data_IF_852743210607
#
_entry.id   IF_852743210607
#
_cell.length_a   1.000
_cell.length_b   1.000
_cell.length_c   1.000
_cell.angle_alpha   90.00
_cell.angle_beta   90.00
_cell.angle_gamma   90.00
#
_symmetry.space_group_name_H-M   'P 1'
#
loop_
_entity.id
_entity.type
_entity.pdbx_description
1 polymer ?
#
# COMPACT_ATOMS: atom_id res chain seq x y z
N UNK A 1 7.61 -40.73 35.84
CA UNK A 1 8.19 -40.58 34.13
C UNK A 1 7.10 -40.03 33.11
N UNK A 2 5.78 -40.39 33.36
CA UNK A 2 4.38 -40.80 32.54
C UNK A 2 4.22 -38.60 32.04
N UNK A 3 4.07 -38.13 33.13
CA UNK A 3 4.25 -36.97 33.17
C UNK A 3 4.47 -35.93 32.22
N UNK A 4 6.23 -36.29 32.31
CA UNK A 4 7.10 -35.62 31.45
C UNK A 4 7.02 -35.86 30.13
N UNK A 5 7.00 -37.80 29.82
CA UNK A 5 6.65 -37.93 28.47
C UNK A 5 5.13 -37.78 27.73
N UNK A 6 4.04 -37.38 28.33
CA UNK A 6 3.17 -36.37 27.94
C UNK A 6 3.01 -35.32 27.77
N UNK A 7 3.97 -34.55 29.05
CA UNK A 7 4.20 -32.84 28.29
C UNK A 7 5.63 -32.50 27.17
N UNK A 8 6.12 -33.87 26.73
CA UNK A 8 7.09 -34.07 25.51
C UNK A 8 6.22 -34.25 24.48
N UNK A 9 5.06 -35.44 24.56
CA UNK A 9 4.55 -35.35 23.62
C UNK A 9 3.78 -34.31 22.86
N UNK A 10 2.68 -33.35 23.98
CA UNK A 10 2.08 -32.30 23.62
C UNK A 10 3.15 -31.06 23.37
N UNK A 11 4.03 -30.89 23.43
CA UNK A 11 4.92 -29.76 22.90
C UNK A 11 5.38 -30.17 21.25
N UNK A 12 5.82 -31.98 21.04
CA UNK A 12 6.20 -32.07 20.06
C UNK A 12 4.89 -31.73 18.79
N UNK A 13 3.90 -32.17 19.55
CA UNK A 13 2.16 -31.94 18.85
C UNK A 13 1.89 -30.80 18.47
N UNK A 14 2.34 -29.55 19.35
CA UNK A 14 2.18 -28.04 19.02
C UNK A 14 3.47 -27.61 17.87
N UNK A 15 4.66 -28.52 18.17
CA UNK A 15 5.36 -27.59 16.92
C UNK A 15 5.32 -28.17 15.22
N UNK A 16 4.40 -29.42 15.78
CA UNK A 16 4.25 -30.51 14.10
C UNK A 16 2.99 -29.21 13.64
N UNK A 17 1.85 -28.57 14.57
CA UNK A 17 0.61 -27.78 14.20
C UNK A 17 1.22 -26.39 13.87
N UNK A 18 2.13 -26.25 14.35
CA UNK A 18 2.79 -24.62 14.20
C UNK A 18 3.49 -24.60 12.91
N UNK A 19 4.71 -25.72 12.40
CA UNK A 19 5.29 -26.02 11.71
C UNK A 19 4.36 -25.87 10.04
N UNK A 20 3.19 -26.77 10.27
CA UNK A 20 2.06 -27.18 8.88
C UNK A 20 1.20 -25.58 8.80
N UNK A 21 1.04 -24.69 9.61
CA UNK A 21 -0.03 -23.62 9.86
C UNK A 21 1.29 -23.05 8.91
N UNK A 22 2.48 -22.55 9.69
CA UNK A 22 3.83 -21.40 8.74
C UNK A 22 3.83 -22.28 7.37
N UNK A 23 4.17 -23.30 7.30
CA UNK A 23 3.91 -24.08 5.59
C UNK A 23 2.86 -23.29 5.14
N UNK A 24 1.72 -23.59 5.22
CA UNK A 24 0.32 -23.25 4.72
C UNK A 24 0.29 -21.58 4.87
N UNK A 25 1.05 -20.70 5.85
CA UNK A 25 0.96 -19.21 5.73
C UNK A 25 1.95 -18.66 4.86
N UNK A 26 2.99 -19.64 4.49
CA UNK A 26 4.28 -19.34 3.51
C UNK A 26 4.28 -19.79 2.03
N UNK A 27 3.05 -20.43 1.99
CA UNK A 27 3.27 -21.41 0.68
C UNK A 27 2.86 -20.06 -0.71
N UNK A 28 3.83 -19.85 -1.73
CA UNK A 28 4.06 -18.94 -2.62
C UNK A 28 2.11 -18.86 -3.28
N UNK A 29 1.60 -17.89 -3.02
CA UNK A 29 0.13 -17.42 -3.47
C UNK A 29 0.84 -17.30 -4.88
N UNK A 30 -0.65 -17.34 -5.38
CA UNK A 30 -0.71 -17.24 -7.10
C UNK A 30 -1.17 -15.78 -7.08
N UNK A 31 -0.30 -15.01 -8.11
CA UNK A 31 -0.95 -14.01 -8.16
C UNK A 31 -2.48 -13.60 -8.73
N UNK A 32 -3.45 -12.60 -8.25
CA UNK A 32 -4.78 -12.99 -8.07
C UNK A 32 -5.77 -11.75 -8.80
N UNK A 33 -6.55 -11.26 -9.20
CA UNK A 33 -7.00 -10.38 -9.57
C UNK A 33 -8.75 -10.59 -8.36
N UNK A 34 -8.48 -9.22 -7.66
CA UNK A 34 -10.18 -9.03 -6.91
C UNK A 34 -10.78 -7.89 -6.99
N UNK A 35 -12.08 -7.56 -6.33
CA UNK A 35 -12.09 -6.71 -6.01
C UNK A 35 -12.29 -6.34 -4.91
N UNK A 36 -12.12 -5.03 -4.62
CA UNK A 36 -12.28 -4.81 -2.66
C UNK A 36 -12.60 -3.14 -3.00
N UNK A 37 -13.80 -2.58 -2.28
CA UNK A 37 -14.59 -1.67 -2.18
C UNK A 37 -15.09 -0.86 -3.47
N UNK A 38 -15.44 -1.59 -4.40
CA UNK A 38 -15.50 -1.32 -5.47
C UNK A 38 -14.67 -1.80 -6.66
N UNK A 39 -13.39 -1.20 -6.37
CA UNK A 39 -12.40 -1.26 -6.94
C UNK A 39 -11.58 -2.53 -7.12
N UNK A 40 -10.83 -2.38 -8.68
CA UNK A 40 -9.91 -3.40 -8.94
C UNK A 40 -8.69 -3.97 -8.92
N UNK A 41 -7.99 -4.90 -8.21
CA UNK A 41 -6.72 -4.90 -7.60
C UNK A 41 -6.25 -6.40 -8.68
N UNK A 42 -5.32 -6.22 -9.18
CA UNK A 42 -4.12 -7.20 -8.67
C UNK A 42 -3.62 -7.18 -7.95
N UNK A 43 -2.97 -8.17 -7.46
CA UNK A 43 -2.10 -8.99 -5.99
C UNK A 43 -1.86 -9.37 -6.67
N UNK A 44 -0.33 -9.00 -6.53
CA UNK A 44 1.31 -9.38 -6.37
C UNK A 44 1.46 -10.40 -5.43
N UNK A 45 2.06 -11.61 -5.43
CA UNK A 45 2.10 -12.41 -4.40
C UNK A 45 3.58 -12.43 -3.46
N UNK A 46 4.39 -11.25 -3.92
CA UNK A 46 5.44 -10.57 -3.19
C UNK A 46 4.89 -9.32 -3.12
N UNK A 47 4.05 -8.25 -2.89
CA UNK A 47 3.92 -7.79 -2.29
C UNK A 47 2.08 -7.31 -1.23
N UNK A 48 2.35 -6.16 -0.49
CA UNK A 48 1.34 -6.05 0.18
C UNK A 48 0.23 -6.24 -0.15
N UNK A 49 -0.47 -7.42 0.63
CA UNK A 49 -1.74 -7.93 0.39
C UNK A 49 -3.05 -7.15 0.94
N UNK A 50 -3.60 -6.22 -0.05
CA UNK A 50 -4.55 -5.38 1.39
C UNK A 50 -5.61 -5.76 1.76
N UNK A 51 -6.30 -7.07 0.88
CA UNK A 51 -7.36 -8.06 1.75
C UNK A 51 -7.41 -8.53 2.77
N UNK A 52 -6.73 -8.09 3.44
CA UNK A 52 -6.51 -8.55 4.64
C UNK A 52 -6.72 -7.54 6.15
N UNK A 53 -6.66 -6.67 5.78
CA UNK A 53 -5.86 -5.62 6.69
C UNK A 53 -7.02 -4.40 6.75
N UNK A 54 -7.86 -4.83 7.96
CA UNK A 54 -9.10 -3.69 8.21
C UNK A 54 -8.54 -1.95 8.35
N UNK A 55 -7.34 -2.03 8.27
CA UNK A 55 -6.37 -0.91 8.59
C UNK A 55 -5.82 -0.03 7.13
N UNK A 56 -5.67 -0.81 6.39
CA UNK A 56 -5.95 -0.08 4.73
C UNK A 56 -6.93 0.60 4.40
N UNK A 57 -8.33 -0.73 4.43
CA UNK A 57 -9.91 -0.24 4.08
C UNK A 57 -10.00 1.03 5.38
N UNK A 58 -9.87 0.93 6.80
CA UNK A 58 -10.44 2.23 7.54
C UNK A 58 -9.43 3.56 7.18
N UNK A 59 -8.30 3.23 6.72
CA UNK A 59 -7.75 4.79 6.15
C UNK A 59 -8.14 5.00 4.99
N UNK A 60 -8.29 4.14 3.95
CA UNK A 60 -9.07 4.84 2.50
C UNK A 60 -10.17 5.37 2.71
N UNK A 61 -11.27 4.87 3.14
CA UNK A 61 -12.39 5.21 3.67
C UNK A 61 -13.06 6.60 4.53
N UNK A 62 -11.67 7.03 5.41
CA UNK A 62 -11.34 7.93 6.27
C UNK A 62 -9.80 8.88 5.24
N UNK A 63 -9.82 8.95 4.32
CA UNK A 63 -9.27 9.59 3.60
C UNK A 63 -9.66 10.88 3.26
N UNK A 64 -9.13 11.71 4.20
CA UNK A 64 -9.25 13.25 4.11
C UNK A 64 -8.87 14.24 2.50
N UNK A 65 -8.87 14.22 1.51
CA UNK A 65 -8.50 14.42 0.48
C UNK A 65 -9.42 14.95 -0.39
N UNK A 66 -9.09 16.14 -1.20
CA UNK A 66 -10.56 17.02 -2.05
C UNK A 66 -9.11 17.23 -3.56
N UNK A 67 -10.04 17.74 -4.83
CA UNK A 67 -9.62 18.00 -5.52
C UNK A 67 -8.66 18.98 -5.59
N UNK A 68 -8.46 19.46 -4.74
CA UNK A 68 -7.03 20.67 -4.67
C UNK A 68 -6.26 20.04 -3.56
N UNK A 69 -5.96 18.85 -3.66
CA UNK A 69 -5.12 18.49 -3.04
C UNK A 69 -3.99 17.13 -4.20
N UNK A 70 -2.66 17.49 -3.96
CA UNK A 70 -1.43 16.70 -4.45
C UNK A 70 -1.26 15.68 -3.07
N UNK A 71 -1.45 14.28 -3.83
CA UNK A 71 -0.91 13.17 -3.06
C UNK A 71 0.63 12.18 -2.98
N UNK A 72 1.11 12.53 -2.06
CA UNK A 72 2.48 11.40 -1.87
C UNK A 72 2.46 10.07 -1.13
N UNK A 73 1.97 8.86 -1.91
CA UNK A 73 2.19 7.83 -1.54
C UNK A 73 3.03 7.37 -1.01
N UNK A 74 3.90 7.21 0.02
CA UNK A 74 5.26 6.26 -0.07
C UNK A 74 4.83 5.13 0.65
N UNK A 75 6.20 4.36 -0.11
CA UNK A 75 5.57 2.73 -0.19
C UNK A 75 4.09 2.55 -0.42
N UNK A 76 4.03 2.63 -1.64
CA UNK A 76 2.53 2.69 -2.34
C UNK A 76 2.04 1.13 -2.31
N UNK A 77 3.01 0.25 -2.61
CA UNK A 77 3.11 -1.41 -2.50
C UNK A 77 2.08 -2.07 -3.61
N UNK A 78 0.73 -2.04 -3.23
CA UNK A 78 0.16 -2.70 -4.00
C UNK A 78 -0.76 -1.54 -5.23
N UNK A 79 -0.88 -0.36 -4.45
CA UNK A 79 -1.29 0.64 -5.08
C UNK A 79 -3.20 1.25 -4.35
N UNK A 80 -3.41 0.33 -3.11
CA UNK A 80 -4.04 0.24 -2.48
C UNK A 80 -4.87 1.57 -2.10
N UNK A 81 -4.12 2.49 -1.28
CA UNK A 81 -4.33 3.58 -0.70
C UNK A 81 -4.17 4.52 -2.22
N UNK A 82 -3.07 4.58 -3.01
CA UNK A 82 -3.19 5.37 -4.48
C UNK A 82 -4.16 5.41 -5.48
N UNK A 83 -4.87 4.52 -5.80
CA UNK A 83 -6.25 4.29 -6.23
C UNK A 83 -7.03 4.71 -5.06
N UNK A 84 -7.60 4.63 -3.89
CA UNK A 84 -8.67 5.32 -3.47
C UNK A 84 -8.32 7.18 -3.37
N UNK A 85 -7.13 7.27 -3.13
CA UNK A 85 -6.85 9.19 -3.26
C UNK A 85 -6.46 9.66 -4.69
N UNK A 86 -6.07 9.09 -5.54
CA UNK A 86 -6.86 9.15 -6.70
C UNK A 86 -8.33 9.71 -7.53
N UNK A 87 -9.09 8.91 -6.73
CA UNK A 87 -10.31 9.37 -7.13
C UNK A 87 -10.81 10.92 -6.63
N UNK A 88 -10.02 11.30 -5.71
CA UNK A 88 -10.33 12.56 -4.51
C UNK A 88 -9.55 13.55 -5.01
N UNK A 89 -8.51 12.80 -5.14
CA UNK A 89 -7.12 14.13 -5.25
C UNK A 89 -7.06 14.84 -7.04
N UNK A 90 -6.46 16.10 -7.07
CA UNK A 90 -5.51 16.48 -8.73
C UNK A 90 -5.31 15.56 -8.95
N UNK A 91 -4.22 14.97 -8.30
CA UNK A 91 -3.05 13.99 -8.67
C UNK A 91 -2.27 13.58 -7.88
N UNK A 92 -1.78 12.29 -7.77
CA UNK A 92 -1.11 11.76 -7.08
C UNK A 92 0.58 11.36 -7.12
N UNK A 93 1.44 11.20 -6.57
CA UNK A 93 2.80 10.70 -6.90
C UNK A 93 2.75 9.52 -5.96
N UNK A 94 3.21 8.35 -6.43
CA UNK A 94 3.38 6.92 -5.75
C UNK A 94 4.92 6.48 -6.30
N UNK A 95 5.26 5.86 -4.84
CA UNK A 95 6.47 5.62 -4.59
C UNK A 95 6.39 4.39 -4.10
N UNK A 96 7.77 3.43 -4.39
CA UNK A 96 8.42 2.28 -3.83
C UNK A 96 9.12 2.02 -3.96
N UNK A 97 10.21 1.33 -3.28
CA UNK A 97 11.58 1.05 -3.25
C UNK A 97 11.58 -0.26 -4.31
N UNK A 98 10.52 -1.59 -4.11
CA UNK A 98 10.49 -2.22 -4.59
C UNK A 98 10.03 -2.24 -6.14
N UNK A 99 10.90 -2.64 -7.11
CA UNK A 99 10.43 -2.73 -8.62
C UNK A 99 9.06 -3.50 -8.58
N UNK A 100 8.53 -4.53 -7.91
CA UNK A 100 7.89 -4.99 -8.19
C UNK A 100 6.21 -4.74 -7.81
N UNK A 101 6.18 -4.10 -6.70
CA UNK A 101 5.86 -3.28 -5.88
C UNK A 101 4.87 -1.88 -6.73
N UNK A 102 6.03 -1.28 -7.60
CA UNK A 102 6.05 -0.51 -8.43
C UNK A 102 4.95 -0.50 -10.17
N UNK A 103 5.19 -1.83 -10.28
CA UNK A 103 4.60 -2.44 -11.66
C UNK A 103 2.94 -3.04 -10.88
N UNK A 104 2.87 -3.92 -9.95
CA UNK A 104 1.76 -4.02 -9.34
C UNK A 104 0.74 -2.54 -9.11
N UNK A 105 1.38 -1.32 -8.11
CA UNK A 105 0.46 -0.33 -8.65
C UNK A 105 0.00 0.42 -10.01
N UNK A 106 1.48 0.16 -10.80
CA UNK A 106 1.00 0.99 -12.66
C UNK A 106 -0.23 0.06 -12.59
N UNK A 107 0.11 -1.52 -12.67
CA UNK A 107 -1.51 -2.13 -13.45
C UNK A 107 -2.73 -1.79 -12.21
N UNK A 108 -2.62 -1.30 -10.99
CA UNK A 108 -3.97 -1.07 -10.62
C UNK A 108 -4.30 -0.24 -10.85
N UNK A 109 -3.43 0.95 -11.09
CA UNK A 109 -4.08 2.36 -11.62
C UNK A 109 -4.20 2.42 -13.00
N UNK A 110 -3.83 1.71 -13.96
CA UNK A 110 -4.84 1.08 -15.08
C UNK A 110 -5.68 0.45 -15.22
N UNK A 111 -6.41 -0.38 -14.63
CA UNK A 111 -7.16 -1.36 -13.90
C UNK A 111 -8.39 -0.52 -13.44
N UNK A 112 -7.81 0.27 -12.71
CA UNK A 112 -9.36 1.70 -12.39
C UNK A 112 -9.16 3.00 -13.27
N UNK A 113 -8.31 2.99 -14.33
CA UNK A 113 -8.70 4.55 -15.24
C UNK A 113 -7.82 5.40 -14.60
N UNK A 114 -6.67 5.14 -14.09
CA UNK A 114 -6.46 6.67 -13.11
C UNK A 114 -5.31 7.14 -13.38
N UNK A 115 -4.46 6.45 -14.88
CA UNK A 115 -2.75 6.93 -15.64
C UNK A 115 -3.19 8.60 -15.84
N UNK A 116 -3.96 9.09 -15.73
CA UNK A 116 -4.16 10.53 -16.52
C UNK A 116 -3.44 11.30 -14.92
N UNK A 117 -3.95 10.84 -13.94
CA UNK A 117 -4.08 11.35 -12.21
C UNK A 117 -2.67 11.29 -11.48
N UNK A 118 -2.36 9.86 -12.22
CA UNK A 118 -1.16 9.18 -11.37
C UNK A 118 0.11 8.70 -11.13
N UNK A 119 1.32 9.18 -11.48
CA UNK A 119 2.65 8.81 -11.25
C UNK A 119 3.01 7.96 -10.52
N UNK A 120 3.92 6.61 -11.07
CA UNK A 120 4.54 5.84 -9.92
C UNK A 120 5.53 5.43 -10.57
N UNK A 121 7.08 5.97 -9.26
CA UNK A 121 8.40 5.92 -9.99
C UNK A 121 8.65 4.94 -8.77
N UNK A 122 10.18 3.64 -9.22
CA UNK A 122 11.04 3.25 -8.23
C UNK A 122 11.83 4.57 -7.34
N UNK A 123 11.41 4.54 -6.15
CA UNK A 123 11.95 5.74 -5.43
C UNK A 123 12.55 5.01 -3.76
N UNK A 124 13.93 5.45 -3.19
CA UNK A 124 14.26 5.21 -2.11
C UNK A 124 13.32 6.79 -1.10
N UNK A 125 12.33 6.06 0.02
CA UNK A 125 12.42 6.98 0.79
C UNK A 125 12.85 8.81 0.33
N UNK A 126 12.44 9.57 -0.63
CA UNK A 126 13.18 10.75 -0.74
C UNK A 126 12.76 11.79 -0.19
N UNK A 127 13.87 12.55 -0.08
CA UNK A 127 14.01 13.29 1.61
C UNK A 127 13.00 14.94 1.41
N UNK A 128 12.19 15.07 1.95
CA UNK A 128 11.18 15.57 2.21
C UNK A 128 11.47 16.62 0.78
N UNK A 129 12.30 17.33 0.67
CA UNK A 129 12.63 18.52 -0.50
C UNK A 129 12.99 17.86 -1.68
N UNK A 130 13.51 16.69 -2.02
CA UNK A 130 13.13 15.62 -3.06
C UNK A 130 11.67 15.76 -3.97
N UNK A 131 10.77 15.48 -2.73
CA UNK A 131 9.39 15.09 -3.03
C UNK A 131 8.82 16.50 -3.47
N UNK A 132 9.05 17.65 -2.69
CA UNK A 132 8.69 18.71 -3.08
C UNK A 132 8.92 19.23 -4.25
N UNK A 133 10.28 19.17 -4.52
CA UNK A 133 10.32 19.52 -5.64
C UNK A 133 10.03 18.46 -7.11
N UNK A 134 9.74 17.61 -7.08
CA UNK A 134 8.94 16.59 -7.55
C UNK A 134 7.70 17.23 -8.13
N UNK A 135 6.84 17.60 -7.42
CA UNK A 135 5.28 18.21 -6.97
C UNK A 135 5.68 19.52 -7.64
N UNK A 136 6.68 20.15 -7.69
CA UNK A 136 7.18 21.25 -8.16
C UNK A 136 6.90 21.49 -9.64
N UNK A 137 8.13 20.69 -9.91
CA UNK A 137 8.94 20.07 -11.23
C UNK A 137 7.46 19.50 -12.14
N UNK A 138 6.25 19.07 -11.36
CA UNK A 138 4.94 18.76 -11.99
C UNK A 138 3.81 19.53 -11.97
N UNK A 139 4.47 20.63 -11.91
CA UNK A 139 3.55 22.25 -12.10
C UNK A 139 2.73 22.75 -10.88
N UNK A 140 3.07 21.81 -9.61
CA UNK A 140 2.06 22.13 -8.47
C UNK A 140 3.04 23.05 -7.57
N UNK A 141 2.00 24.15 -7.48
CA UNK A 141 2.86 24.88 -5.71
C UNK A 141 2.43 24.27 -4.57
N UNK A 142 3.40 23.97 -3.15
CA UNK A 142 2.71 23.37 -2.07
C UNK A 142 1.64 24.54 -1.62
N UNK A 143 0.88 24.48 -0.61
CA UNK A 143 0.45 25.14 0.23
C UNK A 143 0.75 25.09 1.76
N UNK A 144 0.47 23.36 1.73
CA UNK A 144 -0.02 22.54 3.49
C UNK A 144 0.92 21.42 2.89
N UNK A 145 1.39 20.86 4.34
CA UNK A 145 1.55 19.79 4.52
C UNK A 145 0.79 18.54 5.39
N UNK A 146 0.52 17.59 5.32
CA UNK A 146 -0.59 17.17 6.30
C UNK A 146 -0.07 15.42 6.36
N UNK A 147 0.62 14.79 7.32
CA UNK A 147 0.60 13.13 7.87
C UNK A 147 -0.38 12.78 8.16
N UNK A 148 -0.82 12.15 7.17
CA UNK A 148 -1.80 10.74 7.65
C UNK A 148 -1.47 9.38 7.97
N UNK A 149 -1.45 9.07 8.99
CA UNK A 149 -0.99 7.34 8.95
C UNK A 149 -1.98 6.19 9.91
N UNK A 150 -1.87 5.60 9.51
CA UNK A 150 -2.43 4.51 10.01
C UNK A 150 -1.38 3.69 10.91
N UNK A 151 -1.79 2.31 11.12
CA UNK A 151 -0.87 1.21 12.04
C UNK A 151 0.08 0.93 11.49
N UNK A 152 0.08 1.14 10.07
CA UNK A 152 1.22 0.01 9.43
C UNK A 152 1.50 0.99 8.03
N UNK A 153 0.81 1.81 8.05
CA UNK A 153 0.83 2.82 6.16
C UNK A 153 0.88 4.33 6.85
N UNK A 154 1.84 5.19 5.95
CA UNK A 154 1.71 6.61 6.23
C UNK A 154 1.38 7.18 4.95
N UNK A 155 0.51 8.03 4.78
CA UNK A 155 -0.05 8.38 3.52
C UNK A 155 0.19 10.25 3.53
N UNK A 156 1.30 11.05 3.01
CA UNK A 156 1.62 12.11 3.22
C UNK A 156 0.63 13.02 2.15
N UNK A 157 -0.31 13.69 2.52
CA UNK A 157 -1.34 14.70 1.58
C UNK A 157 -0.51 16.42 1.97
N UNK A 158 -0.27 16.46 0.54
CA UNK A 158 0.09 17.76 0.45
C UNK A 158 -1.19 18.50 -0.37
N UNK A 159 -1.31 20.22 0.53
CA UNK A 159 -2.87 20.72 -0.40
C UNK A 159 -1.98 21.41 -1.34
N UNK A 160 -1.50 21.68 -2.64
CA UNK A 160 -0.87 21.61 -3.79
C UNK A 160 -2.28 22.51 -4.87
N UNK A 161 -1.71 24.00 -4.93
CA UNK A 161 -2.07 24.33 -6.45
C UNK A 161 -1.38 24.00 -7.44
N UNK A 162 -2.38 23.47 -8.74
CA UNK A 162 -1.91 23.66 -10.22
C UNK A 162 -1.08 25.15 -10.17
N UNK A 163 -0.25 25.26 -10.70
CA UNK A 163 0.35 26.66 -11.41
C UNK A 163 -0.34 26.90 -12.53
#
# INVERSE_FOLDING_TARGET
>A
MLVRMLRQATKKFKQTLAKIGLKLIHKPRKPSLTKIKGKKFYLHPKVFNPKWTFSSIFLAENLEVGNENVVLDVGCGSGFQTVFAAEKASYVLALDLNPTAVRCTKINIELNGLKNKVDVLVGNLLSPSQVEKLIEDSNFKIIRKVNKKSMFETLTVYSAIKN
#
